data_IF_733382435877
#
_entry.id   IF_733382435877
#
_cell.length_a   1.000
_cell.length_b   1.000
_cell.length_c   1.000
_cell.angle_alpha   90.00
_cell.angle_beta   90.00
_cell.angle_gamma   90.00
#
_symmetry.space_group_name_H-M   'P 1'
#
loop_
_entity.id
_entity.type
_entity.pdbx_description
1 polymer ?
#
# COMPACT_ATOMS: atom_id res chain seq x y z
N UNK A 1 -20.74 -38.74 -52.01
CA UNK A 1 -20.08 -37.37 -51.41
C UNK A 1 -18.65 -37.07 -50.72
N UNK A 2 -17.99 -36.53 -51.96
CA UNK A 2 -16.31 -36.64 -51.38
C UNK A 2 -16.23 -35.13 -50.76
N UNK A 3 -14.98 -35.39 -49.79
CA UNK A 3 -14.56 -34.23 -49.04
C UNK A 3 -13.18 -34.20 -49.52
N UNK A 4 -13.24 -32.89 -49.83
CA UNK A 4 -11.55 -32.04 -50.77
C UNK A 4 -10.46 -32.24 -49.64
N UNK A 5 -9.40 -33.15 -49.74
CA UNK A 5 -8.26 -33.19 -49.18
C UNK A 5 -7.63 -31.81 -49.46
N UNK A 6 -7.27 -31.51 -47.77
CA UNK A 6 -6.55 -30.46 -47.99
C UNK A 6 -5.06 -30.52 -48.17
N UNK A 7 -4.71 -30.07 -49.48
CA UNK A 7 -3.86 -29.89 -50.26
C UNK A 7 -2.26 -28.98 -49.22
N UNK A 8 -2.06 -29.54 -48.53
CA UNK A 8 -0.39 -29.06 -48.19
C UNK A 8 0.64 -28.65 -49.23
N UNK A 9 0.24 -27.11 -49.09
CA UNK A 9 1.32 -26.11 -49.85
C UNK A 9 2.28 -26.81 -49.37
N UNK A 10 3.12 -27.39 -50.54
CA UNK A 10 4.41 -27.24 -50.77
C UNK A 10 5.13 -26.01 -50.92
N UNK A 11 5.71 -25.26 -50.12
CA UNK A 11 6.21 -24.25 -50.18
C UNK A 11 8.29 -24.75 -50.86
N UNK A 12 8.16 -25.42 -52.17
CA UNK A 12 9.50 -24.95 -52.87
C UNK A 12 9.87 -23.92 -53.29
N UNK A 13 11.40 -23.75 -52.78
CA UNK A 13 12.38 -22.29 -53.31
C UNK A 13 11.09 -21.03 -53.49
N UNK A 14 10.02 -20.61 -52.70
CA UNK A 14 9.44 -19.65 -53.06
C UNK A 14 10.78 -18.10 -52.38
N UNK A 15 11.85 -17.34 -53.01
CA UNK A 15 12.86 -16.64 -52.49
C UNK A 15 12.04 -15.96 -51.36
N UNK A 16 12.73 -16.08 -50.61
CA UNK A 16 12.49 -15.63 -49.10
C UNK A 16 11.96 -13.90 -49.33
N UNK A 17 10.66 -13.69 -49.25
CA UNK A 17 10.72 -12.10 -49.40
C UNK A 17 11.66 -11.53 -49.00
N UNK A 18 12.08 -10.68 -50.57
CA UNK A 18 13.17 -9.62 -50.53
C UNK A 18 12.92 -8.71 -49.12
N UNK A 19 11.84 -8.59 -48.26
CA UNK A 19 12.00 -7.82 -46.94
C UNK A 19 12.82 -8.71 -46.05
N UNK A 20 12.78 -10.00 -45.53
CA UNK A 20 13.44 -11.30 -44.86
C UNK A 20 15.03 -11.07 -45.09
N UNK A 21 15.51 -11.05 -46.45
CA UNK A 21 16.85 -11.51 -46.77
C UNK A 21 17.48 -9.55 -46.68
N UNK A 22 17.09 -8.65 -46.30
CA UNK A 22 17.00 -7.44 -46.35
C UNK A 22 17.32 -6.99 -44.98
N UNK A 23 16.54 -7.44 -44.26
CA UNK A 23 16.29 -7.85 -42.49
C UNK A 23 17.38 -8.80 -41.74
N UNK A 24 18.12 -9.67 -42.61
CA UNK A 24 18.95 -10.39 -42.29
C UNK A 24 20.36 -10.17 -42.51
N UNK A 25 20.42 -9.19 -43.54
CA UNK A 25 21.94 -8.20 -43.70
C UNK A 25 21.79 -6.75 -42.76
N UNK A 26 20.32 -6.48 -42.38
CA UNK A 26 20.51 -5.31 -41.24
C UNK A 26 21.02 -5.89 -40.43
N UNK A 27 20.98 -7.02 -39.79
CA UNK A 27 21.08 -7.42 -38.15
C UNK A 27 22.64 -7.87 -38.47
N UNK A 28 23.19 -8.12 -39.28
CA UNK A 28 24.84 -8.21 -39.68
C UNK A 28 25.53 -7.30 -39.84
N UNK A 29 24.34 -6.05 -40.32
CA UNK A 29 25.15 -4.86 -40.51
C UNK A 29 25.87 -4.24 -39.12
N UNK A 30 24.46 -4.38 -38.47
CA UNK A 30 23.67 -3.86 -36.71
C UNK A 30 24.82 -4.56 -35.70
N UNK A 31 25.65 -6.05 -36.09
CA UNK A 31 26.13 -6.50 -35.13
C UNK A 31 27.53 -5.81 -35.81
N UNK A 32 28.02 -5.52 -36.33
CA UNK A 32 29.42 -4.99 -37.08
C UNK A 32 29.23 -3.40 -36.96
N UNK A 33 28.51 -1.88 -36.93
CA UNK A 33 28.85 -0.92 -36.99
C UNK A 33 28.54 -0.87 -35.28
N UNK A 34 29.46 0.40 -35.07
CA UNK A 34 29.26 0.90 -33.41
C UNK A 34 28.66 2.05 -32.78
N UNK A 35 27.49 2.48 -33.54
CA UNK A 35 26.98 3.10 -33.19
C UNK A 35 25.62 2.79 -32.24
N UNK A 36 25.94 2.31 -31.09
CA UNK A 36 25.93 1.37 -30.37
C UNK A 36 23.77 2.15 -29.60
N UNK A 37 24.05 3.25 -29.58
CA UNK A 37 22.38 3.80 -29.44
C UNK A 37 21.18 3.59 -30.44
N UNK A 38 21.92 4.04 -31.63
CA UNK A 38 20.77 3.77 -32.88
C UNK A 38 20.59 2.27 -33.06
N UNK A 39 22.01 1.27 -32.89
CA UNK A 39 21.34 0.29 -32.93
C UNK A 39 20.38 -0.81 -31.62
N UNK A 40 20.70 -0.12 -30.66
CA UNK A 40 19.83 -0.56 -29.81
C UNK A 40 18.04 -0.29 -29.57
N UNK A 41 18.14 1.14 -30.35
CA UNK A 41 16.68 1.84 -30.56
C UNK A 41 16.23 1.02 -31.87
N UNK A 42 16.52 0.46 -32.97
CA UNK A 42 16.42 -0.18 -34.22
C UNK A 42 15.74 -1.44 -33.78
N UNK A 43 17.13 -2.07 -33.01
CA UNK A 43 16.60 -3.27 -32.12
C UNK A 43 15.82 -3.24 -31.55
N UNK A 44 14.79 -2.35 -30.75
CA UNK A 44 13.75 -2.46 -30.51
C UNK A 44 12.47 -2.18 -31.20
N UNK A 45 12.37 -1.36 -32.06
CA UNK A 45 11.31 -1.61 -32.97
C UNK A 45 10.87 -2.75 -34.14
N UNK A 46 11.86 -3.09 -34.37
CA UNK A 46 12.01 -4.56 -35.07
C UNK A 46 11.99 -5.35 -34.33
N UNK A 47 11.97 -6.02 -32.78
CA UNK A 47 11.71 -6.57 -32.35
C UNK A 47 10.49 -6.68 -32.00
N UNK A 48 9.30 -5.77 -31.74
CA UNK A 48 8.05 -5.13 -31.82
C UNK A 48 7.39 -6.12 -33.13
N UNK A 49 8.21 -5.85 -34.32
CA UNK A 49 7.60 -6.81 -35.27
C UNK A 49 7.65 -7.33 -35.98
N UNK A 50 8.99 -8.15 -35.16
CA UNK A 50 9.21 -9.65 -35.44
C UNK A 50 7.82 -10.43 -34.21
N UNK A 51 7.47 -10.27 -33.14
CA UNK A 51 6.80 -10.53 -32.38
C UNK A 51 5.64 -10.80 -32.90
N UNK A 52 4.95 -9.45 -33.58
CA UNK A 52 3.78 -10.06 -34.52
C UNK A 52 3.88 -10.95 -35.70
N UNK A 53 4.85 -11.59 -36.36
CA UNK A 53 5.10 -12.51 -37.15
C UNK A 53 5.26 -13.65 -36.77
N UNK A 54 5.44 -13.87 -34.74
CA UNK A 54 5.67 -15.19 -33.86
C UNK A 54 7.29 -15.60 -34.63
N UNK A 55 8.48 -14.77 -34.86
CA UNK A 55 9.14 -15.44 -34.87
C UNK A 55 10.34 -15.00 -33.79
N UNK A 56 10.11 -16.21 -32.38
CA UNK A 56 10.74 -15.94 -31.04
C UNK A 56 12.08 -16.09 -31.40
N UNK A 57 12.69 -16.84 -32.04
CA UNK A 57 14.37 -16.91 -32.73
C UNK A 57 14.91 -15.41 -32.74
N UNK A 58 14.54 -15.06 -33.79
CA UNK A 58 14.95 -14.02 -34.11
C UNK A 58 14.63 -12.80 -33.13
N UNK A 59 13.65 -12.92 -32.81
CA UNK A 59 13.52 -11.59 -31.68
C UNK A 59 14.32 -11.73 -29.95
N UNK A 60 14.64 -13.32 -30.10
CA UNK A 60 15.64 -13.49 -28.79
C UNK A 60 17.05 -13.06 -29.27
N UNK A 61 17.49 -12.72 -30.66
CA UNK A 61 18.59 -12.59 -31.67
C UNK A 61 19.11 -10.82 -31.25
N UNK A 62 17.67 -10.17 -31.71
CA UNK A 62 17.60 -8.85 -31.28
C UNK A 62 17.89 -7.86 -30.04
N UNK A 63 17.17 -8.98 -29.00
CA UNK A 63 17.11 -8.49 -27.80
C UNK A 63 18.92 -8.81 -27.16
N UNK A 64 19.70 -9.35 -27.65
CA UNK A 64 21.22 -10.24 -27.47
C UNK A 64 21.78 -8.76 -27.84
N UNK A 65 21.60 -8.49 -29.10
CA UNK A 65 22.32 -7.46 -29.48
C UNK A 65 22.11 -5.65 -28.94
N UNK A 66 20.67 -5.97 -28.11
CA UNK A 66 19.91 -4.63 -27.90
C UNK A 66 21.15 -4.34 -26.27
N UNK A 67 20.75 -5.31 -25.74
CA UNK A 67 21.86 -5.80 -24.46
C UNK A 67 23.41 -5.48 -24.37
N UNK A 68 23.60 -5.95 -25.62
CA UNK A 68 25.16 -5.62 -25.55
C UNK A 68 25.28 -4.74 -25.96
N UNK A 69 24.68 -3.74 -26.69
CA UNK A 69 24.77 -2.77 -27.25
C UNK A 69 24.58 -1.34 -25.96
N UNK A 70 24.18 -2.04 -24.80
CA UNK A 70 23.96 -1.05 -23.52
C UNK A 70 24.66 -1.78 -22.82
N UNK A 71 25.60 -2.38 -22.86
CA UNK A 71 26.86 -2.85 -22.16
C UNK A 71 27.92 -2.13 -22.70
N UNK A 72 28.17 -1.79 -23.94
CA UNK A 72 29.18 -1.18 -24.43
C UNK A 72 29.23 0.63 -24.19
N UNK A 73 27.61 0.64 -24.64
CA UNK A 73 27.24 1.64 -24.33
C UNK A 73 28.05 2.45 -22.71
N UNK A 74 27.83 1.62 -21.67
CA UNK A 74 27.92 1.39 -20.26
C UNK A 74 29.34 1.36 -20.03
N UNK A 75 30.49 0.34 -20.91
CA UNK A 75 31.75 0.34 -20.86
C UNK A 75 32.38 2.06 -21.03
N UNK A 76 31.65 2.76 -22.45
CA UNK A 76 32.30 4.05 -22.97
C UNK A 76 32.04 4.88 -21.44
N UNK A 77 31.10 4.87 -20.66
CA UNK A 77 30.90 5.70 -19.83
C UNK A 77 31.45 5.47 -18.27
N UNK A 78 31.85 4.30 -18.44
CA UNK A 78 32.91 4.18 -17.64
C UNK A 78 34.13 4.49 -17.99
N UNK A 79 34.73 4.23 -19.16
CA UNK A 79 35.73 4.65 -19.53
C UNK A 79 36.48 6.60 -19.31
N UNK A 80 35.21 7.59 -19.39
CA UNK A 80 34.80 8.89 -19.32
C UNK A 80 35.84 9.10 -18.37
N UNK A 81 36.55 8.62 -17.25
CA UNK A 81 38.02 8.92 -16.28
C UNK A 81 37.36 9.68 -14.99
N UNK A 82 36.09 9.58 -14.86
CA UNK A 82 35.41 9.79 -13.70
C UNK A 82 35.21 9.09 -12.14
N UNK A 83 35.82 9.15 -11.20
CA UNK A 83 36.41 8.32 -10.32
C UNK A 83 34.95 8.30 -9.36
N UNK A 84 34.61 6.85 -8.98
CA UNK A 84 33.20 6.84 -8.28
C UNK A 84 33.33 7.43 -6.77
N UNK A 85 34.64 6.95 -6.42
CA UNK A 85 34.82 7.51 -4.84
C UNK A 85 35.06 8.68 -4.86
N UNK A 86 34.97 9.65 -5.53
CA UNK A 86 34.58 11.57 -5.53
C UNK A 86 33.19 11.45 -5.43
N UNK A 87 32.40 10.59 -5.51
CA UNK A 87 30.74 10.80 -5.72
C UNK A 87 30.56 10.54 -4.35
N UNK A 88 30.08 11.01 -3.37
CA UNK A 88 29.75 10.87 -2.07
C UNK A 88 28.08 10.89 -1.80
N UNK A 89 27.29 10.28 -1.41
CA UNK A 89 26.02 11.44 -0.34
C UNK A 89 26.89 12.12 0.34
N UNK A 90 25.92 13.61 0.31
CA UNK A 90 26.02 14.32 1.47
C UNK A 90 25.60 13.98 2.90
N UNK A 91 26.57 14.22 3.65
CA UNK A 91 26.53 14.03 4.90
C UNK A 91 25.09 13.71 5.53
N UNK A 92 24.50 14.41 5.32
CA UNK A 92 22.85 14.10 5.40
C UNK A 92 21.63 12.96 5.25
N UNK A 93 22.15 12.22 4.36
CA UNK A 93 22.08 10.70 3.81
C UNK A 93 22.72 9.86 3.94
N UNK A 94 24.61 9.77 4.83
CA UNK A 94 25.02 8.95 4.92
C UNK A 94 26.48 8.61 4.03
N UNK A 95 27.57 7.92 4.63
CA UNK A 95 28.07 7.06 3.78
C UNK A 95 28.08 5.99 2.19
N UNK A 96 27.30 6.89 1.32
CA UNK A 96 26.63 6.22 0.60
C UNK A 96 27.42 6.68 -0.73
N UNK A 97 27.21 6.06 -1.87
CA UNK A 97 27.53 6.15 -3.56
C UNK A 97 26.70 7.15 -4.10
N UNK A 98 27.17 8.29 -4.29
CA UNK A 98 25.86 9.23 -5.09
C UNK A 98 26.10 8.57 -6.43
N UNK A 99 25.04 7.47 -7.16
CA UNK A 99 24.91 7.76 -8.54
C UNK A 99 24.14 8.65 -9.40
N UNK A 100 23.99 9.80 -8.50
CA UNK A 100 23.05 10.84 -9.49
C UNK A 100 24.10 12.28 -9.98
N UNK A 101 24.69 11.78 -8.97
CA UNK A 101 26.68 12.97 -8.92
C UNK A 101 27.26 12.44 -9.69
N UNK A 102 27.30 11.33 -9.78
CA UNK A 102 28.56 10.24 -10.90
C UNK A 102 28.23 10.20 -12.42
N UNK A 103 26.43 10.15 -12.73
CA UNK A 103 25.74 10.60 -13.70
C UNK A 103 26.33 11.97 -14.42
N UNK A 104 25.70 13.62 -13.28
CA UNK A 104 26.32 14.47 -13.85
C UNK A 104 27.79 14.82 -14.61
N UNK A 105 28.57 14.15 -13.74
CA UNK A 105 30.15 14.58 -13.93
C UNK A 105 30.43 13.88 -15.10
N UNK A 106 30.24 12.24 -15.38
CA UNK A 106 30.28 12.19 -16.48
C UNK A 106 29.45 12.75 -17.21
N UNK A 107 28.33 12.90 -17.61
CA UNK A 107 27.97 14.07 -18.49
C UNK A 107 28.67 15.18 -18.70
N UNK A 108 29.26 16.32 -17.93
CA UNK A 108 30.13 16.91 -17.93
C UNK A 108 31.51 16.50 -18.68
N UNK A 109 31.81 15.77 -18.70
CA UNK A 109 32.92 14.91 -19.81
C UNK A 109 32.71 15.24 -21.46
N UNK A 110 31.21 14.61 -21.36
CA UNK A 110 30.42 14.42 -22.59
C UNK A 110 30.06 15.53 -23.15
N UNK A 111 30.27 17.17 -22.70
CA UNK A 111 29.46 17.61 -23.13
C UNK A 111 29.45 18.39 -24.69
N UNK A 112 28.59 17.94 -24.70
CA UNK A 112 28.35 18.95 -26.62
C UNK A 112 28.21 17.38 -27.17
N UNK A 113 28.06 15.82 -26.92
CA UNK A 113 27.57 14.56 -27.04
C UNK A 113 26.40 14.33 -27.52
N UNK A 114 25.51 15.03 -28.41
CA UNK A 114 23.91 14.71 -28.72
C UNK A 114 23.54 13.50 -27.86
N UNK A 115 24.18 12.04 -27.94
CA UNK A 115 23.95 10.93 -27.78
C UNK A 115 23.90 10.95 -26.75
N UNK A 116 24.88 10.94 -25.49
CA UNK A 116 24.96 11.45 -24.31
C UNK A 116 24.08 11.86 -23.53
N UNK A 117 23.82 13.41 -24.27
CA UNK A 117 22.86 14.12 -23.68
C UNK A 117 21.27 13.67 -23.54
N UNK A 118 21.15 12.54 -24.53
CA UNK A 118 19.58 12.30 -24.98
C UNK A 118 19.30 11.09 -24.23
N UNK A 119 20.44 10.59 -23.65
CA UNK A 119 19.94 9.37 -22.62
C UNK A 119 19.33 9.91 -21.25
N UNK A 120 18.33 9.50 -21.28
CA UNK A 120 17.36 9.31 -19.39
C UNK A 120 18.35 8.85 -18.46
N UNK A 121 18.34 9.43 -16.93
CA UNK A 121 19.12 9.07 -16.02
C UNK A 121 18.65 7.50 -15.78
N UNK A 122 17.51 7.03 -16.02
CA UNK A 122 17.77 5.63 -16.10
C UNK A 122 17.98 4.63 -16.61
N UNK A 123 18.21 5.16 -18.17
CA UNK A 123 19.37 4.37 -19.19
C UNK A 123 20.59 4.28 -18.75
N UNK A 124 21.19 5.51 -18.42
CA UNK A 124 22.28 5.70 -17.61
C UNK A 124 22.88 4.87 -16.53
N UNK A 125 21.62 4.75 -15.87
CA UNK A 125 22.19 3.93 -14.35
C UNK A 125 21.95 2.27 -15.05
N UNK A 126 21.48 1.84 -16.57
CA UNK A 126 21.27 0.53 -16.49
C UNK A 126 22.71 0.40 -17.43
N UNK A 127 22.48 1.34 -18.13
CA UNK A 127 24.15 0.90 -18.72
C UNK A 127 25.31 0.49 -18.07
N UNK A 128 25.40 1.83 -17.16
CA UNK A 128 26.44 1.46 -16.06
C UNK A 128 26.34 0.03 -15.22
N UNK A 129 25.35 -0.15 -14.73
CA UNK A 129 24.74 -1.58 -13.96
C UNK A 129 25.50 -2.48 -14.81
N UNK A 130 25.13 -3.16 -16.18
CA UNK A 130 24.93 -3.83 -17.26
C UNK A 130 26.54 -3.73 -17.40
N UNK A 131 27.84 -2.75 -17.40
CA UNK A 131 28.69 -2.84 -17.86
C UNK A 131 29.64 -3.40 -16.64
N UNK A 132 29.10 -3.14 -15.46
CA UNK A 132 29.81 -3.59 -14.25
C UNK A 132 29.09 -4.77 -14.19
N UNK A 133 28.83 -5.68 -14.88
CA UNK A 133 28.61 -7.21 -14.40
C UNK A 133 29.69 -8.15 -15.22
N UNK A 134 30.05 -9.01 -14.90
CA UNK A 134 31.19 -10.11 -15.10
C UNK A 134 30.99 -10.60 -16.01
N UNK A 135 31.82 -10.29 -17.11
CA UNK A 135 31.85 -10.95 -18.70
C UNK A 135 31.27 -12.44 -18.50
N UNK A 136 31.66 -13.30 -17.71
CA UNK A 136 30.88 -14.19 -17.87
C UNK A 136 29.90 -14.96 -17.46
N UNK A 137 29.34 -13.98 -16.57
CA UNK A 137 27.83 -13.96 -16.52
C UNK A 137 26.85 -13.24 -17.24
N UNK A 138 27.34 -12.56 -17.94
CA UNK A 138 26.94 -11.53 -18.76
C UNK A 138 26.39 -12.11 -20.00
N UNK A 139 27.64 -12.93 -20.74
CA UNK A 139 27.69 -13.23 -22.07
C UNK A 139 26.86 -15.08 -21.74
N UNK A 140 26.60 -15.96 -20.94
CA UNK A 140 25.30 -16.60 -20.29
C UNK A 140 24.26 -16.07 -20.19
N UNK A 141 23.90 -15.15 -19.91
CA UNK A 141 22.89 -14.97 -19.79
C UNK A 141 21.67 -13.69 -20.40
N UNK A 142 22.31 -13.16 -21.30
CA UNK A 142 22.58 -11.53 -21.83
C UNK A 142 21.53 -12.77 -23.33
N UNK A 143 21.48 -13.87 -23.74
CA UNK A 143 20.20 -14.31 -24.84
C UNK A 143 19.12 -15.16 -23.65
N UNK A 144 18.93 -14.98 -22.18
CA UNK A 144 17.85 -15.47 -21.59
C UNK A 144 16.82 -14.75 -21.14
N UNK A 145 16.99 -13.42 -20.99
CA UNK A 145 16.63 -12.08 -20.65
C UNK A 145 15.91 -11.29 -21.71
N UNK A 146 14.50 -11.08 -21.45
CA UNK A 146 13.79 -10.44 -22.69
C UNK A 146 13.77 -9.04 -22.40
N UNK A 147 14.41 -8.71 -21.26
CA UNK A 147 15.09 -7.15 -21.36
C UNK A 147 16.24 -6.82 -19.91
N UNK A 148 16.98 -5.45 -20.26
CA UNK A 148 17.68 -5.05 -19.53
C UNK A 148 17.68 -5.40 -17.66
N UNK A 149 16.18 -5.17 -17.34
CA UNK A 149 15.87 -5.16 -16.05
C UNK A 149 15.75 -6.56 -16.13
N UNK A 150 15.49 -7.41 -16.82
CA UNK A 150 15.33 -8.84 -16.27
C UNK A 150 16.32 -9.54 -16.27
N UNK A 151 17.46 -9.29 -16.57
CA UNK A 151 19.14 -9.26 -16.60
C UNK A 151 19.51 -8.70 -15.40
N UNK A 152 19.61 -7.48 -14.95
CA UNK A 152 20.14 -6.79 -13.74
C UNK A 152 19.16 -7.61 -12.90
N UNK A 153 17.94 -7.74 -12.25
CA UNK A 153 17.46 -8.46 -11.25
C UNK A 153 17.97 -9.67 -11.56
N UNK A 154 18.32 -10.64 -12.10
CA UNK A 154 18.97 -12.26 -12.34
C UNK A 154 20.19 -11.96 -12.33
N UNK A 155 20.62 -10.95 -12.17
CA UNK A 155 22.33 -10.73 -11.59
C UNK A 155 22.44 -10.42 -10.14
N UNK A 156 21.26 -9.42 -9.64
CA UNK A 156 21.13 -9.23 -8.33
C UNK A 156 20.56 -10.58 -7.56
N UNK A 157 20.29 -11.26 -8.06
CA UNK A 157 19.60 -12.46 -7.96
C UNK A 157 21.00 -13.54 -7.65
N UNK A 158 21.61 -13.56 -8.77
CA UNK A 158 23.00 -14.38 -8.86
C UNK A 158 23.61 -13.73 -7.50
N UNK A 159 24.03 -12.56 -7.71
CA UNK A 159 25.02 -12.17 -6.45
C UNK A 159 24.40 -12.02 -4.87
N UNK A 160 23.15 -11.95 -4.58
CA UNK A 160 22.41 -12.88 -3.58
C UNK A 160 22.66 -14.28 -2.89
N UNK A 161 22.86 -14.73 -4.01
CA UNK A 161 22.91 -16.31 -3.63
C UNK A 161 24.71 -16.58 -3.33
N UNK A 162 25.57 -16.04 -4.07
CA UNK A 162 26.47 -16.01 -3.85
C UNK A 162 27.10 -15.50 -2.45
N UNK A 163 26.31 -14.73 -1.89
CA UNK A 163 26.45 -13.74 -0.67
C UNK A 163 26.13 -14.80 0.35
N UNK A 164 24.67 -15.41 0.43
CA UNK A 164 24.30 -16.31 0.68
C UNK A 164 25.08 -17.20 1.34
N UNK A 165 26.04 -17.50 0.07
CA UNK A 165 27.07 -18.99 0.28
C UNK A 165 28.43 -18.92 1.46
N UNK A 166 28.75 -17.36 1.26
CA UNK A 166 29.52 -17.12 2.07
C UNK A 166 29.35 -17.15 3.65
N UNK A 167 30.65 -17.37 4.14
CA UNK A 167 30.45 -17.42 5.74
C UNK A 167 29.86 -15.50 6.12
N UNK A 168 30.08 -14.82 5.61
CA UNK A 168 29.01 -13.88 6.30
C UNK A 168 27.99 -13.75 6.11
N UNK A 169 27.50 -14.09 4.54
CA UNK A 169 26.14 -14.13 4.57
C UNK A 169 25.56 -15.12 5.00
N UNK A 170 25.62 -16.54 5.81
CA UNK A 170 25.33 -17.44 6.63
C UNK A 170 25.30 -16.64 7.89
N UNK A 171 26.60 -15.97 8.59
CA UNK A 171 26.51 -15.10 9.78
C UNK A 171 25.40 -14.28 10.02
N UNK A 172 25.15 -13.39 8.72
CA UNK A 172 23.88 -12.74 8.95
C UNK A 172 22.81 -13.33 8.93
N UNK A 173 22.32 -14.46 8.19
CA UNK A 173 21.38 -15.15 8.01
C UNK A 173 20.95 -15.79 9.20
N UNK A 174 22.06 -16.11 9.90
CA UNK A 174 22.09 -16.71 11.79
C UNK A 174 21.53 -15.78 12.15
N UNK A 175 22.09 -14.54 12.21
CA UNK A 175 21.67 -13.40 13.14
C UNK A 175 20.00 -12.91 12.65
N UNK A 176 19.41 -12.70 11.47
CA UNK A 176 18.11 -12.51 10.99
C UNK A 176 17.01 -13.52 11.64
N UNK A 177 17.72 -14.76 11.31
CA UNK A 177 16.36 -16.06 12.05
C UNK A 177 16.78 -15.65 14.09
N UNK A 178 17.56 -15.11 14.67
CA UNK A 178 17.83 -15.09 15.70
C UNK A 178 17.03 -14.19 15.98
N UNK A 179 17.00 -12.92 15.61
CA UNK A 179 16.12 -11.81 15.64
C UNK A 179 14.82 -11.72 15.16
N UNK A 180 14.24 -12.75 14.22
CA UNK A 180 13.20 -12.97 13.84
C UNK A 180 12.15 -14.17 14.97
N UNK A 181 12.96 -15.33 15.11
CA UNK A 181 12.73 -16.14 16.12
C UNK A 181 12.28 -14.99 17.94
N UNK A 182 12.86 -14.30 18.16
CA UNK A 182 13.32 -13.13 19.23
C UNK A 182 11.85 -12.29 18.98
N UNK A 183 11.57 -12.12 18.10
CA UNK A 183 10.43 -11.29 17.48
C UNK A 183 9.01 -11.78 17.64
N UNK A 184 9.29 -13.25 17.23
CA UNK A 184 7.80 -13.94 16.93
C UNK A 184 7.69 -14.87 18.09
N UNK A 185 8.37 -14.26 19.01
CA UNK A 185 8.42 -14.75 20.82
C UNK A 185 7.62 -13.79 21.33
N UNK A 186 7.85 -12.48 21.14
CA UNK A 186 7.60 -11.42 22.07
C UNK A 186 6.09 -11.09 21.26
N UNK A 187 6.15 -11.45 20.10
CA UNK A 187 4.66 -11.25 19.14
C UNK A 187 3.54 -12.36 19.84
N UNK A 188 4.38 -13.52 20.34
CA UNK A 188 3.39 -14.65 20.98
C UNK A 188 3.20 -14.79 22.17
N UNK A 189 3.82 -13.92 23.30
CA UNK A 189 3.48 -13.37 24.36
C UNK A 189 2.65 -12.32 24.52
N UNK A 190 2.79 -11.39 23.24
CA UNK A 190 1.88 -10.22 23.62
C UNK A 190 0.43 -10.77 23.06
N UNK A 191 0.38 -11.39 22.58
CA UNK A 191 -1.12 -11.72 21.88
C UNK A 191 -1.22 -12.78 23.57
N UNK A 192 -0.87 -13.29 24.03
CA UNK A 192 -1.19 -14.53 25.97
C UNK A 192 -1.69 -13.46 26.38
N UNK A 193 -1.08 -12.10 26.38
CA UNK A 193 -1.63 -10.82 27.42
C UNK A 193 -2.66 -10.45 26.82
N UNK A 194 -3.27 -10.31 25.70
CA UNK A 194 -4.08 -9.70 25.29
C UNK A 194 -5.62 -10.41 25.32
N UNK A 195 -5.13 -11.86 25.03
CA UNK A 195 -6.10 -12.95 24.91
C UNK A 195 -6.29 -13.20 26.95
N UNK A 196 -5.26 -12.88 27.78
CA UNK A 196 -5.35 -13.01 29.37
C UNK A 196 -6.63 -11.46 29.57
N UNK A 197 -6.09 -10.49 29.27
CA UNK A 197 -6.69 -9.21 29.44
C UNK A 197 -8.18 -9.54 28.67
N UNK A 198 -8.76 -10.03 27.92
CA UNK A 198 -9.87 -9.76 27.24
C UNK A 198 -10.49 -11.19 28.05
N UNK A 199 -9.98 -12.48 28.78
CA UNK A 199 -10.65 -12.93 29.62
C UNK A 199 -11.05 -12.43 30.94
N UNK A 200 -10.33 -11.43 31.66
CA UNK A 200 -10.37 -10.76 32.34
C UNK A 200 -11.63 -9.32 32.64
N UNK A 201 -11.61 -8.95 30.96
CA UNK A 201 -12.58 -8.23 30.71
C UNK A 201 -13.94 -8.78 31.30
N UNK A 202 -14.16 -9.91 30.40
CA UNK A 202 -15.14 -10.83 29.94
C UNK A 202 -15.74 -11.26 31.32
N UNK A 203 -14.74 -11.57 32.21
CA UNK A 203 -15.42 -11.64 33.91
C UNK A 203 -15.83 -10.60 34.67
N UNK A 204 -15.31 -9.50 34.27
CA UNK A 204 -15.54 -8.48 35.01
C UNK A 204 -17.26 -8.00 34.22
N UNK A 205 -17.33 -7.89 33.10
CA UNK A 205 -18.30 -7.62 32.71
C UNK A 205 -19.37 -9.01 32.86
N UNK A 206 -18.81 -9.92 32.76
CA UNK A 206 -20.16 -10.92 33.42
C UNK A 206 -20.88 -10.83 34.96
N UNK A 207 -19.61 -10.56 35.94
CA UNK A 207 -19.80 -9.85 37.32
C UNK A 207 -21.01 -8.51 37.31
N UNK A 208 -20.29 -7.42 36.80
CA UNK A 208 -21.52 -6.05 36.36
C UNK A 208 -22.53 -6.54 35.53
N UNK A 209 -23.19 -7.48 35.06
CA UNK A 209 -24.28 -8.10 34.41
C UNK A 209 -24.90 -9.02 35.38
N UNK A 210 -24.38 -9.40 36.39
CA UNK A 210 -25.19 -10.24 37.29
C UNK A 210 -25.78 -9.22 38.93
N UNK A 211 -24.84 -8.34 38.82
CA UNK A 211 -25.23 -7.47 39.14
C UNK A 211 -26.19 -6.54 39.22
N UNK A 212 -26.28 -5.82 38.14
CA UNK A 212 -27.32 -5.12 37.50
C UNK A 212 -28.60 -6.06 37.09
N UNK A 213 -28.63 -6.97 36.77
CA UNK A 213 -29.55 -8.64 36.71
C UNK A 213 -30.02 -9.12 38.28
N UNK A 214 -29.35 -8.62 39.57
CA UNK A 214 -29.48 -8.55 40.89
C UNK A 214 -30.13 -6.93 41.12
N UNK A 215 -29.69 -5.94 41.06
CA UNK A 215 -30.57 -5.00 41.74
C UNK A 215 -31.79 -4.42 40.69
N UNK A 216 -32.14 -5.50 39.06
CA UNK A 216 -33.31 -5.26 38.78
C UNK A 216 -34.36 -6.18 39.46
N UNK A 217 -33.83 -7.45 39.85
CA UNK A 217 -34.90 -8.24 40.50
C UNK A 217 -35.10 -7.35 41.67
N UNK A 218 -34.43 -7.13 42.49
CA UNK A 218 -34.55 -6.09 44.15
C UNK A 218 -35.29 -5.06 43.61
N UNK A 219 -35.31 -4.53 42.42
CA UNK A 219 -36.42 -3.01 41.65
C UNK A 219 -37.67 -4.04 41.55
N UNK A 220 -37.83 -4.86 40.99
CA UNK A 220 -39.14 -5.24 40.46
C UNK A 220 -39.99 -5.75 41.65
N UNK A 221 -38.88 -6.65 42.85
CA UNK A 221 -39.92 -7.11 43.89
C UNK A 221 -40.03 -6.11 45.01
N UNK A 222 -39.54 -4.84 44.73
CA UNK A 222 -40.15 -3.62 45.56
C UNK A 222 -41.52 -2.95 44.81
N UNK A 223 -40.99 -3.03 43.60
CA UNK A 223 -42.44 -2.54 42.99
C UNK A 223 -43.47 -3.60 43.25
N UNK A 224 -43.42 -4.53 43.48
CA UNK A 224 -44.46 -5.54 43.82
C UNK A 224 -45.12 -5.00 45.24
N UNK A 225 -44.56 -4.93 46.03
CA UNK A 225 -44.84 -4.47 47.37
C UNK A 225 -45.56 -3.23 47.81
N UNK A 226 -44.53 -1.86 47.02
CA UNK A 226 -45.47 -0.80 46.62
C UNK A 226 -46.83 -0.62 46.12
N UNK A 227 -47.56 -1.80 45.56
CA UNK A 227 -49.28 -1.70 45.28
C UNK A 227 -49.40 -0.76 44.22
N UNK A 228 -48.28 0.22 43.50
CA UNK A 228 -48.91 1.15 43.02
C UNK A 228 -48.16 0.53 41.52
N UNK A 229 -48.92 -0.74 40.79
CA UNK A 229 -48.89 -0.63 39.33
C UNK A 229 -50.11 -0.12 39.13
N UNK A 230 -50.12 1.52 38.78
CA UNK A 230 -50.87 2.36 37.46
C UNK A 230 -51.32 0.93 36.06
N UNK A 231 -52.36 0.35 36.37
CA UNK A 231 -52.61 -0.50 35.32
C UNK A 231 -52.28 0.33 33.96
N UNK A 232 -52.39 -0.26 32.78
CA UNK A 232 -52.17 0.35 32.03
C UNK A 232 -53.56 1.11 31.29
N UNK A 233 -54.58 0.95 32.08
CA UNK A 233 -55.71 1.49 31.49
C UNK A 233 -55.58 3.29 32.55
N UNK A 234 -55.20 3.03 33.75
CA UNK A 234 -54.93 4.30 34.11
C UNK A 234 -54.17 5.54 33.64
N UNK A 235 -52.82 4.73 33.06
CA UNK A 235 -52.18 5.83 32.26
C UNK A 235 -52.65 6.89 32.03
N UNK A 236 -53.77 6.48 31.27
CA UNK A 236 -54.76 7.38 30.34
C UNK A 236 -55.84 8.21 30.93
N UNK A 237 -56.00 8.41 32.12
CA UNK A 237 -56.83 8.98 33.36
C UNK A 237 -56.17 9.94 34.14
N UNK A 238 -54.91 9.46 34.08
CA UNK A 238 -54.16 10.49 34.99
C UNK A 238 -54.06 12.16 34.58
N UNK A 239 -54.72 12.77 35.22
CA UNK A 239 -55.09 14.58 34.85
C UNK A 239 -54.67 14.67 35.58
N UNK A 240 -53.82 14.83 36.73
CA UNK A 240 -53.40 15.38 38.15
C UNK A 240 -52.14 14.31 38.80
N UNK A 241 -51.01 15.12 39.08
CA UNK A 241 -49.93 14.33 39.43
C UNK A 241 -49.77 15.21 40.95
N UNK A 242 -50.04 15.08 41.60
CA UNK A 242 -50.09 15.47 43.04
C UNK A 242 -48.21 15.70 43.62
N UNK A 243 -47.57 16.66 43.71
CA UNK A 243 -46.29 17.03 44.64
C UNK A 243 -46.29 17.50 46.09
N UNK A 244 -45.36 16.60 46.58
CA UNK A 244 -45.29 16.68 48.08
C UNK A 244 -43.92 17.04 48.34
N UNK A 245 -43.57 18.42 48.27
CA UNK A 245 -42.32 19.33 47.82
C UNK A 245 -42.02 20.11 49.58
N UNK A 246 -41.03 19.75 49.97
CA UNK A 246 -40.25 20.83 50.83
C UNK A 246 -40.34 22.37 50.50
N UNK A 247 -40.64 23.09 51.86
CA UNK A 247 -40.92 24.07 52.07
C UNK A 247 -40.35 25.38 51.06
N UNK A 248 -38.46 24.67 51.27
CA UNK A 248 -37.60 25.53 50.62
C UNK A 248 -37.70 25.39 48.92
N UNK A 249 -37.84 24.55 48.54
CA UNK A 249 -38.13 23.95 47.05
C UNK A 249 -39.23 24.55 46.45
N UNK A 250 -40.32 24.40 47.30
CA UNK A 250 -41.88 25.15 46.80
C UNK A 250 -41.34 26.47 47.22
N UNK A 251 -40.56 27.17 47.85
CA UNK A 251 -40.32 28.96 47.79
C UNK A 251 -39.40 29.19 46.37
N UNK A 252 -38.22 28.32 46.24
CA UNK A 252 -37.87 28.50 44.95
C UNK A 252 -38.47 28.38 43.55
N UNK A 253 -39.67 27.55 43.42
CA UNK A 253 -40.42 27.35 42.60
C UNK A 253 -41.17 28.25 42.34
N UNK A 254 -41.37 29.03 43.41
CA UNK A 254 -42.34 29.53 43.43
C UNK A 254 -42.07 31.45 42.81
N UNK A 255 -40.43 31.53 43.34
CA UNK A 255 -40.03 32.77 42.88
C UNK A 255 -39.44 32.63 41.07
N UNK A 256 -38.92 31.43 41.05
CA UNK A 256 -38.92 31.14 39.46
C UNK A 256 -40.14 31.09 38.79
N UNK A 257 -41.41 30.72 39.15
CA UNK A 257 -42.51 30.90 38.45
C UNK A 257 -42.85 32.37 38.23
N UNK A 258 -42.31 33.26 39.12
CA UNK A 258 -42.87 34.41 38.88
C UNK A 258 -41.73 35.38 38.41
N UNK A 259 -40.44 34.87 38.42
CA UNK A 259 -39.37 35.78 37.63
C UNK A 259 -39.59 35.83 36.15
N UNK A 260 -40.47 34.61 35.81
CA UNK A 260 -40.86 34.32 34.45
C UNK A 260 -41.58 34.28 33.96
N UNK A 261 -42.50 34.83 34.90
CA UNK A 261 -44.44 35.00 34.83
C UNK A 261 -44.80 33.96 34.23
N UNK A 262 -44.63 32.83 34.39
CA UNK A 262 -45.45 31.89 34.74
C UNK A 262 -46.10 30.73 35.63
N UNK A 263 -47.20 29.73 35.64
CA UNK A 263 -47.57 29.58 37.10
C UNK A 263 -45.75 28.49 37.37
N UNK A 264 -46.18 27.91 38.60
CA UNK A 264 -45.31 26.98 39.24
C UNK A 264 -45.07 25.37 38.67
N UNK A 265 -46.33 25.42 38.04
CA UNK A 265 -46.65 23.86 36.86
C UNK A 265 -46.02 24.02 36.31
N UNK A 266 -46.27 25.10 35.60
CA UNK A 266 -45.45 25.26 34.13
C UNK A 266 -43.55 24.92 34.11
N UNK A 267 -43.52 25.85 35.23
CA UNK A 267 -42.08 25.87 35.81
C UNK A 267 -41.25 24.31 36.31
N UNK A 268 -42.41 23.47 37.29
CA UNK A 268 -42.15 22.32 37.13
C UNK A 268 -42.07 20.72 35.97
N UNK A 269 -43.09 21.34 35.12
CA UNK A 269 -43.38 20.43 33.78
C UNK A 269 -41.93 20.54 33.10
N UNK A 270 -41.26 22.00 32.76
CA UNK A 270 -39.83 21.97 31.87
C UNK A 270 -39.00 21.90 32.71
N UNK A 271 -38.71 21.48 34.00
CA UNK A 271 -37.90 21.01 34.93
C UNK A 271 -37.26 19.63 34.54
N UNK A 272 -38.80 18.99 34.97
CA UNK A 272 -39.07 17.28 34.61
C UNK A 272 -38.79 17.23 33.25
N UNK A 273 -38.87 18.02 32.00
CA UNK A 273 -39.00 17.39 30.64
C UNK A 273 -37.49 17.86 30.24
N UNK A 274 -36.83 18.98 30.94
CA UNK A 274 -35.51 18.97 31.09
C UNK A 274 -34.39 17.80 31.73
N UNK A 275 -35.14 17.55 32.61
CA UNK A 275 -34.59 16.11 33.19
C UNK A 275 -34.77 14.70 32.58
N UNK A 276 -35.86 14.50 32.00
CA UNK A 276 -35.94 13.79 31.02
C UNK A 276 -35.19 13.37 29.52
N UNK A 277 -34.70 14.84 28.90
CA UNK A 277 -34.47 14.95 28.17
C UNK A 277 -32.56 14.51 28.02
N UNK A 278 -31.98 15.03 29.08
CA UNK A 278 -30.63 14.69 29.95
C UNK A 278 -30.57 13.14 30.15
N UNK A 279 -31.64 12.49 30.61
CA UNK A 279 -31.78 10.82 30.38
C UNK A 279 -31.70 10.33 29.51
N UNK A 280 -32.16 10.81 28.48
CA UNK A 280 -32.19 9.96 26.97
C UNK A 280 -33.69 9.81 26.39
N UNK A 281 -34.57 10.24 27.18
CA UNK A 281 -36.32 10.05 27.29
C UNK A 281 -36.71 10.82 26.16
N UNK A 282 -37.40 10.34 25.27
CA UNK A 282 -38.01 11.06 24.26
C UNK A 282 -39.65 11.69 24.33
N UNK A 283 -39.32 13.00 24.59
CA UNK A 283 -40.35 13.72 25.20
C UNK A 283 -41.40 14.27 23.97
N UNK A 284 -42.41 14.09 24.00
CA UNK A 284 -43.28 14.14 22.27
C UNK A 284 -43.24 16.29 22.43
N UNK A 285 -42.69 16.85 20.90
CA UNK A 285 -42.57 18.20 21.04
C UNK A 285 -44.30 19.33 20.98
N UNK A 286 -45.10 18.42 20.81
CA UNK A 286 -46.06 19.15 21.10
C UNK A 286 -46.40 19.91 22.30
N UNK A 287 -45.61 19.77 23.36
CA UNK A 287 -46.10 20.22 24.70
C UNK A 287 -44.80 21.24 25.30
N UNK A 288 -43.78 21.90 24.25
CA UNK A 288 -42.87 22.87 24.35
C UNK A 288 -43.21 24.10 23.92
N UNK A 289 -44.48 24.75 24.21
CA UNK A 289 -44.64 26.14 24.20
C UNK A 289 -44.56 26.57 25.37
N UNK A 290 -43.45 27.22 25.74
CA UNK A 290 -42.85 27.93 26.96
C UNK A 290 -43.23 29.45 26.09
N UNK A 291 -44.37 30.77 27.09
CA UNK A 291 -44.40 31.11 26.23
C UNK A 291 -43.03 32.26 26.35
N UNK A 292 -42.66 31.72 24.99
CA UNK A 292 -41.27 33.02 24.82
C UNK A 292 -41.31 34.66 25.04
N UNK A 293 -41.27 35.07 26.01
CA UNK A 293 -40.95 36.84 25.83
C UNK A 293 -40.61 37.23 24.44
N UNK A 294 -41.80 37.80 24.23
CA UNK A 294 -41.78 39.09 23.36
C UNK A 294 -41.27 40.67 24.01
#
# INVERSE_FOLDING_TARGET
MAKPRNELIRTGDAALPALYSRMQTAIAECHSIDDCKNIATQAGAIAAYYKQIKDDESVRRFLQIKIRAWRRIGEILNGAGVDKATCKMPPSQGDGFNMAEYIRKIRAVFKGDSDVADLSDNAFRHALKVAEMPKEFFDKHAGEHASIDSLVASFIGFQRREWEKSPEGQAELKRQRTVDERWHKNYQEQLKVQERERREQAQRDQEEAADINALLAERDAAFNEVGITLDRRDRKQMHQIVFLLKKQVYETLRQAAFDHRTTMQAVLRAGLMMWFIAHGYQVPAGDMKLPMKR
#
